data_IF_617286529508
#
_entry.id   IF_617286529508
#
_cell.length_a   1.000
_cell.length_b   1.000
_cell.length_c   1.000
_cell.angle_alpha   90.00
_cell.angle_beta   90.00
_cell.angle_gamma   90.00
#
_symmetry.space_group_name_H-M   'P 1'
#
loop_
_entity.id
_entity.type
_entity.pdbx_description
1 polymer ?
#
# COMPACT_ATOMS: atom_id res chain seq x y z
N UNK A 1 -6.29 11.12 15.16
CA UNK A 1 -7.09 9.56 15.85
C UNK A 1 -8.09 9.98 16.52
N UNK A 2 -9.26 9.63 16.53
CA UNK A 2 -10.36 10.08 17.33
C UNK A 2 -10.29 8.44 18.24
N UNK A 3 -10.81 8.57 19.43
CA UNK A 3 -10.90 8.21 20.66
C UNK A 3 -11.57 5.86 19.65
N UNK A 4 -12.65 6.11 19.03
CA UNK A 4 -13.31 5.10 18.98
C UNK A 4 -12.20 4.22 17.92
N UNK A 5 -11.09 4.83 17.76
CA UNK A 5 -10.18 4.26 17.16
C UNK A 5 -8.88 3.22 17.53
N UNK A 6 -8.68 3.58 18.78
CA UNK A 6 -7.91 3.14 19.78
C UNK A 6 -8.32 1.74 20.18
N UNK A 7 -7.00 0.79 20.79
CA UNK A 7 -6.92 -0.30 21.10
C UNK A 7 -6.88 -0.07 22.94
N UNK A 8 -6.43 -1.18 23.91
CA UNK A 8 -6.90 -0.91 25.19
C UNK A 8 -5.72 0.34 25.44
N UNK A 9 -4.75 0.47 24.81
CA UNK A 9 -3.60 1.36 25.40
C UNK A 9 -3.52 2.46 25.27
N UNK A 10 -4.37 3.03 24.41
CA UNK A 10 -4.36 4.37 23.47
C UNK A 10 -3.73 4.56 22.51
N UNK A 11 -3.49 3.13 21.44
CA UNK A 11 -3.06 3.63 20.38
C UNK A 11 -3.58 3.61 19.24
N UNK A 12 -3.52 3.74 18.28
CA UNK A 12 -4.58 2.88 16.58
C UNK A 12 -4.73 1.47 16.56
N UNK A 13 -5.86 0.98 16.57
CA UNK A 13 -5.70 -0.39 16.40
C UNK A 13 -5.38 -0.73 14.99
N UNK A 14 -4.35 -1.99 14.64
CA UNK A 14 -4.12 -2.37 13.77
C UNK A 14 -4.41 -2.62 12.40
N UNK A 15 -5.87 -2.85 12.37
CA UNK A 15 -6.59 -3.40 11.45
C UNK A 15 -7.01 -1.83 10.94
N UNK A 16 -7.70 -1.11 11.43
CA UNK A 16 -8.39 0.18 11.46
C UNK A 16 -6.29 1.18 10.12
N UNK A 17 -5.45 0.91 10.91
CA UNK A 17 -4.45 1.30 10.16
C UNK A 17 -4.39 0.84 8.85
N UNK A 18 -4.68 -0.99 8.56
CA UNK A 18 -4.66 -1.80 7.47
C UNK A 18 -6.10 -1.24 6.51
N UNK A 19 -6.96 -0.92 6.96
CA UNK A 19 -8.31 -0.94 6.04
C UNK A 19 -7.70 1.20 5.62
N UNK A 20 -6.90 1.72 6.17
CA UNK A 20 -6.59 3.23 5.17
C UNK A 20 -5.52 2.97 4.70
N UNK A 21 -4.66 1.75 4.57
CA UNK A 21 -4.16 1.89 3.28
C UNK A 21 -3.83 1.11 2.61
N UNK A 22 -5.15 0.13 2.88
CA UNK A 22 -5.61 -0.47 1.31
C UNK A 22 -6.84 0.50 0.64
N UNK A 23 -7.38 1.43 1.37
CA UNK A 23 -8.30 2.81 0.68
C UNK A 23 -7.43 3.39 -0.30
N UNK A 24 -6.26 3.75 0.76
CA UNK A 24 -5.24 4.59 -0.05
C UNK A 24 -4.71 4.07 -1.19
N UNK A 25 -3.65 2.43 -1.10
CA UNK A 25 -3.44 2.02 -2.23
C UNK A 25 -4.53 1.74 -3.05
N UNK A 26 -5.55 1.56 -3.04
CA UNK A 26 -7.14 1.05 -4.57
C UNK A 26 -6.78 2.33 -4.79
N UNK A 27 -7.30 3.50 -4.50
CA UNK A 27 -7.22 4.95 -4.99
C UNK A 27 -5.74 5.30 -6.16
N UNK A 28 -4.57 4.75 -5.82
CA UNK A 28 -3.35 5.32 -6.18
C UNK A 28 -3.71 4.06 -7.30
N UNK A 29 -3.80 3.11 -7.18
CA UNK A 29 -3.88 1.89 -8.41
C UNK A 29 -5.22 2.19 -9.33
N UNK A 30 -6.26 2.35 -8.72
CA UNK A 30 -7.74 2.99 -9.64
C UNK A 30 -7.08 4.03 -10.49
N UNK A 31 -6.87 4.73 -10.36
CA UNK A 31 -6.37 6.12 -10.72
C UNK A 31 -5.47 6.07 -12.05
N UNK A 32 -4.38 5.00 -11.89
CA UNK A 32 -3.38 4.28 -12.70
C UNK A 32 -3.96 3.94 -13.76
N UNK A 33 -4.91 2.80 -13.33
CA UNK A 33 -5.33 1.63 -14.05
C UNK A 33 -6.67 2.33 -14.95
N UNK A 34 -7.12 3.41 -14.36
CA UNK A 34 -8.40 3.70 -15.22
C UNK A 34 -9.55 2.82 -14.86
N UNK A 35 -9.77 1.98 -13.86
CA UNK A 35 -10.97 1.01 -13.70
C UNK A 35 -10.80 0.18 -12.21
N UNK A 36 -11.55 -0.69 -12.18
CA UNK A 36 -11.68 -0.75 -10.85
C UNK A 36 -10.41 -2.28 -10.71
N UNK A 37 -10.14 -2.07 -9.25
CA UNK A 37 -9.21 -2.71 -8.83
C UNK A 37 -9.47 -3.58 -7.59
N UNK A 38 -8.39 -4.60 -7.63
CA UNK A 38 -9.12 -5.42 -6.15
C UNK A 38 -7.46 -5.95 -6.00
N UNK A 39 -7.69 -5.51 -4.19
CA UNK A 39 -6.26 -6.32 -3.06
C UNK A 39 -5.90 -7.84 -4.02
N UNK A 40 -5.13 -8.27 -3.96
CA UNK A 40 -5.12 -9.15 -3.98
C UNK A 40 -3.39 -9.63 -2.87
N UNK A 41 -2.64 -8.94 -2.54
CA UNK A 41 -1.48 -9.16 -1.57
C UNK A 41 -1.30 -7.60 -0.67
N UNK A 42 -1.37 -8.00 0.64
CA UNK A 42 -0.64 -7.33 1.27
C UNK A 42 0.67 -7.35 1.94
N UNK A 43 1.78 -7.04 1.58
CA UNK A 43 3.08 -7.74 1.87
C UNK A 43 3.99 -6.79 2.56
N UNK A 44 4.88 -7.35 3.26
CA UNK A 44 6.09 -6.35 4.19
C UNK A 44 5.35 -5.40 4.48
N UNK A 45 4.14 -5.39 5.74
CA UNK A 45 3.69 -4.54 6.16
C UNK A 45 4.40 -4.53 7.86
N UNK A 46 5.15 -3.13 8.26
CA UNK A 46 5.98 -2.89 9.26
C UNK A 46 5.02 -1.87 9.95
N UNK A 47 5.04 -2.30 11.03
CA UNK A 47 4.21 -1.21 12.19
C UNK A 47 5.59 -0.83 13.17
N UNK A 48 6.16 0.33 12.38
CA UNK A 48 7.15 1.30 13.27
C UNK A 48 7.21 1.88 14.26
N UNK A 49 5.77 2.34 14.45
CA UNK A 49 5.68 3.06 15.40
C UNK A 49 4.50 3.17 15.82
N UNK A 50 4.38 3.57 17.05
CA UNK A 50 2.29 3.58 17.68
C UNK A 50 2.33 4.92 17.07
N UNK A 51 0.66 5.22 16.43
CA UNK A 51 0.16 6.15 16.28
C UNK A 51 -1.06 6.72 17.68
N UNK A 52 -0.52 7.77 18.33
CA UNK A 52 -1.40 7.65 19.53
C UNK A 52 -3.07 8.79 19.23
N UNK A 53 -3.92 8.92 19.85
CA UNK A 53 -5.02 9.31 20.59
C UNK A 53 -3.90 11.07 19.78
N UNK A 54 -5.23 11.84 19.34
CA UNK A 54 -4.82 13.49 18.67
C UNK A 54 -3.97 13.13 17.81
N UNK A 55 -3.14 12.54 17.41
CA UNK A 55 -2.22 12.84 16.26
C UNK A 55 -3.08 12.72 14.96
N UNK A 56 -2.29 13.56 13.89
CA UNK A 56 -2.94 13.57 12.39
C UNK A 56 -2.19 12.17 11.61
N UNK A 57 -2.73 11.65 11.32
CA UNK A 57 -2.34 10.40 10.31
C UNK A 57 -2.21 10.98 8.82
N UNK A 58 -1.12 10.57 8.43
CA UNK A 58 -0.96 11.19 7.03
C UNK A 58 -0.94 9.44 6.26
N UNK A 59 -1.55 10.00 4.63
CA UNK A 59 -1.31 7.86 4.33
C UNK A 59 -0.63 8.15 3.04
N UNK A 60 0.34 7.77 2.54
CA UNK A 60 0.57 8.19 1.30
C UNK A 60 0.84 6.95 0.66
N UNK A 61 0.49 6.90 -0.95
CA UNK A 61 0.13 5.58 -1.60
C UNK A 61 1.13 6.09 -3.08
N UNK A 62 1.77 5.16 -3.79
CA UNK A 62 2.13 5.76 -4.75
C UNK A 62 2.41 3.97 -5.12
N UNK A 63 1.95 4.27 -6.86
CA UNK A 63 2.62 2.72 -8.08
C UNK A 63 3.60 2.75 -8.30
N UNK A 64 4.48 1.46 -7.58
CA UNK A 64 5.43 1.67 -7.97
C UNK A 64 6.33 0.80 -8.99
N UNK A 65 5.43 -0.05 -9.40
CA UNK A 65 5.90 -1.00 -10.66
C UNK A 65 4.06 -1.44 -11.45
N UNK A 66 3.86 -1.57 -12.69
CA UNK A 66 3.01 -1.99 -13.20
C UNK A 66 3.49 -2.83 -14.33
N UNK A 67 3.07 -4.43 -14.41
CA UNK A 67 2.78 -5.31 -14.41
C UNK A 67 1.75 -5.00 -15.86
N UNK A 68 1.44 -6.57 -15.86
CA UNK A 68 0.46 -6.95 -17.26
C UNK A 68 -1.19 -6.56 -16.89
N UNK A 69 -1.91 -6.95 -15.78
CA UNK A 69 -3.08 -7.01 -15.07
C UNK A 69 -2.36 -6.52 -13.87
N UNK A 70 -1.41 -6.41 -13.16
CA UNK A 70 -1.00 -5.67 -11.76
C UNK A 70 -0.63 -4.65 -11.79
N UNK A 71 -0.67 -4.54 -10.37
CA UNK A 71 0.51 -2.93 -10.01
C UNK A 71 0.81 -3.25 -8.66
N UNK A 72 2.20 -2.97 -8.32
CA UNK A 72 2.26 -2.76 -6.79
C UNK A 72 2.79 -1.19 -6.39
N UNK A 73 1.72 -1.55 -5.18
CA UNK A 73 1.51 -0.04 -4.84
C UNK A 73 2.17 0.40 -3.29
N UNK A 74 3.05 1.41 -2.72
CA UNK A 74 4.06 1.61 -1.83
C UNK A 74 2.97 2.01 -0.89
N UNK A 75 2.88 2.16 0.31
CA UNK A 75 2.30 3.18 1.31
C UNK A 75 3.03 3.28 2.41
N UNK A 76 3.14 4.62 2.53
CA UNK A 76 3.51 4.92 3.77
C UNK A 76 2.71 5.41 5.21
N UNK A 77 3.00 5.51 5.86
CA UNK A 77 2.16 6.26 7.04
C UNK A 77 2.58 7.46 7.69
N UNK A 78 2.29 8.18 8.39
CA UNK A 78 2.77 9.07 8.85
C UNK A 78 1.93 9.46 10.23
N UNK A 79 2.74 9.72 11.28
CA UNK A 79 1.99 10.64 12.48
C UNK A 79 2.68 11.95 12.82
N UNK A 80 1.85 12.97 13.36
CA UNK A 80 1.88 14.31 12.62
C UNK A 80 1.02 14.87 14.22
N UNK A 81 2.19 15.46 15.11
CA UNK A 81 1.51 16.40 16.34
C UNK A 81 0.92 17.28 15.71
N UNK A 82 -0.39 17.44 16.42
CA UNK A 82 -1.32 18.81 15.49
C UNK A 82 -0.36 20.23 15.79
N UNK A 83 -0.01 20.12 17.10
CA UNK A 83 0.80 21.65 18.12
C UNK A 83 2.28 21.73 16.74
N UNK A 84 2.86 20.67 16.48
CA UNK A 84 4.34 21.09 16.76
C UNK A 84 4.98 20.70 15.42
N UNK A 85 4.10 20.13 14.50
CA UNK A 85 4.06 19.63 12.81
C UNK A 85 5.40 18.59 12.75
N UNK A 86 5.50 17.83 13.88
CA UNK A 86 6.92 17.28 13.85
C UNK A 86 6.14 15.98 13.74
N UNK A 87 6.67 15.05 12.60
CA UNK A 87 6.11 13.66 11.80
C UNK A 87 7.07 12.51 11.74
N UNK A 88 6.68 11.23 12.22
CA UNK A 88 7.01 10.44 11.98
C UNK A 88 6.91 9.24 11.05
N UNK A 89 7.48 8.70 10.73
CA UNK A 89 6.70 7.48 9.68
C UNK A 89 6.43 6.52 10.77
N UNK A 90 5.10 5.87 10.76
CA UNK A 90 4.58 4.57 11.73
C UNK A 90 4.37 3.70 10.88
N UNK A 91 4.37 3.81 9.80
CA UNK A 91 4.02 2.37 9.29
C UNK A 91 4.99 2.37 7.30
N UNK A 92 5.13 0.84 7.48
CA UNK A 92 5.47 0.88 5.56
C UNK A 92 4.80 -0.16 5.21
N UNK A 93 4.05 -0.57 3.82
CA UNK A 93 3.84 -1.50 3.33
C UNK A 93 3.89 -1.53 1.77
N UNK A 94 3.94 -2.57 1.16
CA UNK A 94 3.48 -2.77 -0.08
C UNK A 94 2.54 -3.92 -0.27
N UNK A 95 1.05 -2.94 -0.86
CA UNK A 95 0.60 -3.96 -1.52
C UNK A 95 0.05 -4.33 -3.17
N UNK A 96 -0.20 -5.43 -3.54
CA UNK A 96 -0.29 -5.61 -5.13
C UNK A 96 -1.54 -5.35 -5.67
N UNK A 97 -2.16 -4.88 -6.44
CA UNK A 97 -3.60 -5.06 -6.63
C UNK A 97 -3.66 -5.47 -8.29
N UNK A 98 -5.15 -5.75 -8.40
CA UNK A 98 -5.11 -6.20 -9.81
C UNK A 98 -6.16 -5.38 -10.53
N UNK A 99 -6.04 -4.92 -11.94
CA UNK A 99 -7.19 -4.39 -12.18
C UNK A 99 -8.02 -5.26 -13.43
N UNK A 100 -9.10 -5.00 -12.69
CA UNK A 100 -10.01 -5.91 -13.29
C UNK A 100 -11.38 -5.08 -14.40
N UNK A 101 -11.81 -5.91 -14.85
CA UNK A 101 -13.50 -5.42 -15.57
C UNK A 101 -14.45 -5.67 -15.21
N UNK A 102 -15.85 -5.11 -16.00
CA UNK A 102 -16.89 -4.86 -15.03
C UNK A 102 -17.40 -6.84 -14.69
N UNK A 103 -16.93 -7.36 -15.33
CA UNK A 103 -17.49 -8.86 -14.89
C UNK A 103 -16.41 -9.33 -13.75
N UNK A 104 -15.42 -8.61 -13.12
CA UNK A 104 -14.45 -8.72 -11.95
C UNK A 104 -13.11 -9.56 -13.00
N UNK A 105 -13.15 -9.71 -14.29
CA UNK A 105 -11.79 -10.66 -14.63
C UNK A 105 -10.79 -9.56 -14.76
N UNK A 106 -9.38 -10.19 -15.03
CA UNK A 106 -8.62 -9.31 -15.22
C UNK A 106 -8.28 -8.39 -16.34
N UNK A 107 -7.99 -7.57 -16.16
CA UNK A 107 -7.26 -6.38 -17.19
C UNK A 107 -6.70 -6.07 -17.68
N UNK A 108 -5.55 -5.82 -18.37
CA UNK A 108 -4.27 -4.70 -18.85
C UNK A 108 -4.41 -3.45 -18.27
N UNK A 109 -3.27 -2.94 -17.28
CA UNK A 109 -2.62 -1.65 -16.96
C UNK A 109 -1.69 -1.12 -18.30
N UNK A 110 -1.63 0.09 -18.23
CA UNK A 110 -1.39 1.09 -18.58
C UNK A 110 0.16 0.88 -18.03
N UNK A 111 1.53 1.09 -18.57
CA UNK A 111 2.45 1.08 -18.31
C UNK A 111 3.09 2.60 -17.27
N UNK A 112 3.74 2.50 -16.38
CA UNK A 112 4.27 3.22 -15.76
C UNK A 112 4.90 4.26 -16.00
N UNK A 113 4.91 5.27 -16.24
CA UNK A 113 6.16 6.62 -16.33
C UNK A 113 6.89 6.52 -15.88
N UNK A 114 8.53 6.11 -15.64
CA UNK A 114 9.46 6.88 -15.03
C UNK A 114 10.66 7.69 -15.28
N UNK A 115 10.18 8.64 -14.74
CA UNK A 115 10.95 10.23 -15.02
C UNK A 115 12.36 10.10 -14.22
N UNK A 116 12.06 10.11 -13.03
CA UNK A 116 13.25 9.79 -12.47
C UNK A 116 13.85 8.75 -12.17
N UNK A 117 15.46 8.96 -11.47
CA UNK A 117 16.36 8.23 -11.22
C UNK A 117 15.85 6.97 -9.95
N UNK A 118 14.45 8.13 -8.93
CA UNK A 118 14.35 7.70 -7.73
C UNK A 118 12.92 6.22 -8.58
N UNK A 119 12.31 6.95 -9.33
CA UNK A 119 11.17 6.26 -9.94
C UNK A 119 11.50 4.98 -10.51
N UNK A 120 12.70 4.60 -11.06
CA UNK A 120 13.16 3.70 -11.70
C UNK A 120 13.72 2.85 -10.27
N UNK A 121 14.63 2.94 -9.85
CA UNK A 121 14.78 2.63 -8.38
C UNK A 121 14.06 1.76 -7.88
N UNK A 122 12.80 2.44 -7.39
CA UNK A 122 11.43 1.95 -6.90
C UNK A 122 10.63 0.73 -7.76
N UNK A 123 11.07 1.07 -8.71
CA UNK A 123 10.47 0.34 -10.22
C UNK A 123 11.30 -1.11 -10.32
N UNK A 124 12.85 -1.18 -10.42
CA UNK A 124 13.69 -2.09 -9.96
C UNK A 124 13.35 -3.23 -8.73
N UNK A 125 13.27 -2.32 -7.58
CA UNK A 125 13.06 -3.02 -6.19
C UNK A 125 11.59 -3.68 -6.26
N UNK A 126 10.63 -2.57 -6.35
CA UNK A 126 9.08 -3.49 -6.56
C UNK A 126 9.46 -5.02 -7.98
N UNK A 127 9.63 -4.90 -8.40
CA UNK A 127 10.50 -5.72 -9.29
C UNK A 127 10.87 -7.24 -8.82
N UNK A 128 12.08 -6.99 -7.78
CA UNK A 128 12.70 -7.92 -6.91
C UNK A 128 11.90 -8.61 -5.86
N UNK A 129 10.68 -7.58 -5.41
CA UNK A 129 9.80 -8.07 -4.20
C UNK A 129 8.89 -9.01 -4.82
N UNK A 130 8.23 -8.30 -6.22
CA UNK A 130 7.75 -9.82 -6.95
C UNK A 130 8.17 -10.52 -7.12
N UNK A 131 9.03 -11.14 -7.76
CA UNK A 131 9.70 -12.18 -8.10
C UNK A 131 9.52 -13.45 -6.54
N UNK A 132 10.12 -12.56 -5.54
CA UNK A 132 10.04 -13.04 -4.10
C UNK A 132 8.05 -13.84 -3.88
N UNK A 133 7.57 -12.66 -3.88
CA UNK A 133 5.83 -13.19 -3.75
C UNK A 133 5.61 -14.09 -5.10
N UNK A 134 5.54 -14.36 -6.10
CA UNK A 134 5.55 -15.30 -7.17
C UNK A 134 6.03 -16.76 -7.09
N UNK A 135 7.03 -17.18 -6.10
CA UNK A 135 8.11 -17.89 -5.55
C UNK A 135 7.15 -18.50 -4.46
N UNK A 136 6.97 -17.04 -3.35
CA UNK A 136 6.42 -18.12 -2.08
C UNK A 136 4.82 -18.10 -2.62
N UNK A 137 4.06 -17.71 -3.96
CA UNK A 137 2.82 -18.11 -4.22
C UNK A 137 2.66 -19.51 -4.51
N UNK A 138 3.65 -20.02 -5.23
CA UNK A 138 3.92 -21.43 -6.03
C UNK A 138 4.35 -21.91 -5.35
N UNK A 139 4.80 -21.98 -3.57
CA UNK A 139 4.95 -23.20 -2.59
C UNK A 139 3.74 -22.94 -1.98
N UNK A 140 2.83 -21.96 -1.43
CA UNK A 140 1.64 -21.90 -1.40
C UNK A 140 0.84 -22.84 -1.58
N UNK A 141 0.28 -23.05 -3.26
CA UNK A 141 -0.41 -23.83 -4.38
C UNK A 141 -0.01 -25.25 -4.34
N UNK A 142 1.08 -25.47 -3.44
CA UNK A 142 1.88 -27.40 -3.97
C UNK A 142 1.78 -27.68 -2.21
N UNK A 143 1.99 -26.61 -1.46
CA UNK A 143 1.81 -27.14 0.41
C UNK A 143 0.78 -27.96 0.78
#
# INVERSE_FOLDING_TARGET
>A
MLPGLTNTHGTIFGGIMMQWIDIAGGIAAGRHAGSNVVTASMDRLHFLDPVHLGEVVIVQAQVNFAGTTSMEVGVRVFAESPLTTKRRQTLRAYLTFVAVDETGRPRPVPRLHLETATDRRRSADAQRRRAVRLRERRAMKHA
#
